data_IF_814212950938
#
_entry.id   IF_814212950938
#
_cell.length_a   1.000
_cell.length_b   1.000
_cell.length_c   1.000
_cell.angle_alpha   90.00
_cell.angle_beta   90.00
_cell.angle_gamma   90.00
#
_symmetry.space_group_name_H-M   'P 1'
#
loop_
_entity.id
_entity.type
_entity.pdbx_description
1 polymer ?
#
# COMPACT_ATOMS: atom_id res chain seq x y z
N UNK A 1 16.82 0.99 1.54
CA UNK A 1 15.60 0.61 1.08
C UNK A 1 14.26 1.83 1.92
N UNK A 2 14.10 2.81 1.82
CA UNK A 2 13.28 3.84 2.96
C UNK A 2 12.17 3.39 2.66
N UNK A 3 11.71 2.77 3.75
CA UNK A 3 10.15 2.58 4.03
C UNK A 3 9.35 3.51 3.89
N UNK A 4 10.25 5.08 5.05
CA UNK A 4 9.10 6.13 5.07
C UNK A 4 9.00 6.83 3.81
N UNK A 5 10.00 7.03 2.45
CA UNK A 5 9.93 6.78 1.02
C UNK A 5 8.78 6.33 0.51
N UNK A 6 8.57 4.98 0.72
CA UNK A 6 7.71 4.15 0.35
C UNK A 6 6.29 4.47 1.23
N UNK A 7 6.06 4.66 2.26
CA UNK A 7 4.55 5.32 3.06
C UNK A 7 4.11 6.82 2.51
N UNK A 8 5.07 7.34 1.73
CA UNK A 8 4.42 8.77 1.08
C UNK A 8 4.22 8.90 -0.36
N UNK A 9 4.37 7.21 -0.71
CA UNK A 9 3.73 6.51 -1.91
C UNK A 9 2.64 6.07 -2.13
N UNK A 10 1.99 5.69 -0.73
CA UNK A 10 0.88 5.28 -0.37
C UNK A 10 -0.18 5.77 -0.01
N UNK A 11 -1.52 5.66 -0.69
CA UNK A 11 -2.61 6.21 -0.59
C UNK A 11 -3.23 6.08 0.95
N UNK A 12 -4.09 7.28 1.37
CA UNK A 12 -4.75 7.43 2.76
C UNK A 12 -5.44 6.46 2.82
N UNK A 13 -5.40 5.77 4.28
CA UNK A 13 -6.11 4.86 4.55
C UNK A 13 -5.05 3.38 4.01
N UNK A 14 -4.15 3.33 2.95
CA UNK A 14 -3.37 2.17 2.67
C UNK A 14 -2.76 1.30 3.84
N UNK A 15 -2.00 2.14 4.98
CA UNK A 15 -1.50 1.26 5.62
C UNK A 15 -2.67 0.38 7.19
N UNK A 16 -3.82 1.01 7.27
CA UNK A 16 -4.99 0.41 7.22
C UNK A 16 -5.56 -0.84 6.66
N UNK A 17 -5.22 -0.93 5.33
CA UNK A 17 -5.65 -1.97 4.61
C UNK A 17 -4.47 -3.02 4.45
N UNK A 18 -3.25 -2.55 4.58
CA UNK A 18 -2.24 -3.31 4.39
C UNK A 18 -2.16 -4.03 6.01
N UNK A 19 -2.11 -3.60 7.07
CA UNK A 19 -2.92 -4.14 8.45
C UNK A 19 -3.92 -5.78 8.28
N UNK A 20 -4.41 -4.96 7.65
CA UNK A 20 -5.91 -5.87 7.26
C UNK A 20 -5.45 -7.07 6.60
N UNK A 21 -5.16 -6.91 5.38
CA UNK A 21 -4.71 -7.91 4.28
C UNK A 21 -3.33 -8.72 5.34
N UNK A 22 -2.47 -8.32 5.94
CA UNK A 22 -1.05 -8.99 6.20
C UNK A 22 -1.37 -9.81 7.74
N UNK A 23 -2.83 -9.28 8.80
CA UNK A 23 -3.43 -10.10 9.52
C UNK A 23 -1.94 -9.34 10.93
N UNK A 24 -1.33 -8.44 10.36
CA UNK A 24 -0.31 -7.93 11.54
C UNK A 24 -1.23 -6.19 11.94
N UNK A 25 -1.08 -6.64 13.33
CA UNK A 25 -1.91 -5.47 14.20
C UNK A 25 -1.24 -4.13 13.61
N UNK A 26 -2.13 -3.38 13.44
CA UNK A 26 -2.09 -1.40 12.99
C UNK A 26 -0.65 -0.77 13.15
N UNK A 27 -0.88 -1.13 14.65
CA UNK A 27 0.62 -0.25 15.80
C UNK A 27 1.80 -0.93 14.84
N UNK A 28 1.81 -1.83 14.75
CA UNK A 28 3.28 -2.81 13.92
C UNK A 28 3.53 -2.43 12.69
N UNK A 29 2.37 -2.45 11.90
CA UNK A 29 2.94 -2.09 10.49
C UNK A 29 2.80 -0.31 10.53
N UNK A 30 2.47 0.50 11.36
CA UNK A 30 3.10 1.74 11.37
C UNK A 30 4.53 2.00 11.47
N UNK A 31 4.84 1.19 12.85
CA UNK A 31 6.06 1.42 13.43
C UNK A 31 7.06 0.43 12.23
N UNK A 32 6.93 -0.32 11.69
CA UNK A 32 7.36 -0.77 9.90
C UNK A 32 7.52 0.64 9.39
N UNK A 33 6.63 1.53 9.25
CA UNK A 33 6.58 1.96 7.82
C UNK A 33 7.23 3.43 8.51
N UNK A 34 7.74 3.41 10.07
CA UNK A 34 8.42 4.62 10.66
C UNK A 34 9.96 4.39 10.38
N UNK A 35 10.41 3.04 9.85
CA UNK A 35 11.52 2.39 10.05
C UNK A 35 12.15 1.95 11.16
N UNK A 36 11.09 0.85 12.34
CA UNK A 36 11.50 0.52 13.16
C UNK A 36 11.63 -1.52 12.48
N UNK A 37 12.20 -1.72 12.81
CA UNK A 37 12.49 -3.51 12.83
C UNK A 37 11.41 -4.32 13.77
N UNK A 38 10.57 -5.00 12.98
CA UNK A 38 10.05 -6.04 13.46
C UNK A 38 10.10 -7.44 12.84
N UNK A 39 9.49 -8.42 13.98
CA UNK A 39 9.65 -9.76 13.60
C UNK A 39 8.69 -10.26 12.33
N UNK A 40 7.62 -9.32 11.63
CA UNK A 40 6.85 -8.99 10.33
C UNK A 40 7.51 -8.25 9.65
N UNK A 41 8.83 -7.78 9.30
CA UNK A 41 8.96 -7.19 8.26
C UNK A 41 9.19 -7.82 7.32
N UNK A 42 9.53 -9.05 7.03
CA UNK A 42 9.73 -9.79 5.54
C UNK A 42 7.69 -9.58 5.22
N UNK A 43 7.03 -10.29 5.63
CA UNK A 43 5.46 -10.29 5.51
C UNK A 43 5.19 -8.93 5.00
N UNK A 44 5.25 -7.49 5.58
CA UNK A 44 4.87 -6.58 5.79
C UNK A 44 5.69 -5.99 4.66
N UNK A 45 6.75 -6.44 4.00
CA UNK A 45 7.48 -5.88 2.35
C UNK A 45 6.35 -6.36 1.24
N UNK A 46 6.28 -8.43 1.56
CA UNK A 46 5.54 -8.88 0.40
C UNK A 46 4.26 -8.20 0.00
N UNK A 47 3.50 -8.01 1.57
CA UNK A 47 1.99 -7.45 1.38
C UNK A 47 1.77 -6.16 0.90
N UNK A 48 2.70 -4.99 0.94
CA UNK A 48 2.69 -3.78 0.68
C UNK A 48 3.36 -3.94 -0.83
N UNK A 49 4.26 -4.92 -1.22
CA UNK A 49 4.45 -4.97 -2.49
C UNK A 49 3.47 -5.02 -3.06
N UNK A 50 2.28 -6.14 -2.91
CA UNK A 50 1.21 -6.63 -3.75
C UNK A 50 0.54 -5.49 -3.90
N UNK A 51 0.29 -4.78 -2.42
CA UNK A 51 -1.00 -3.59 -2.56
C UNK A 51 -0.74 -2.68 -3.55
N UNK A 52 0.69 -2.46 -3.44
CA UNK A 52 1.08 -0.88 -4.23
C UNK A 52 0.84 -1.43 -6.21
N UNK A 53 1.21 -2.84 -6.53
CA UNK A 53 0.78 -3.39 -7.68
C UNK A 53 -0.32 -3.73 -7.94
N UNK A 54 -1.68 -3.83 -7.09
CA UNK A 54 -2.54 -3.57 -7.60
C UNK A 54 -3.36 -2.53 -7.51
N UNK A 55 -2.76 -1.72 -6.92
CA UNK A 55 -3.47 0.05 -6.63
C UNK A 55 -2.78 0.30 -7.97
N UNK A 56 -1.45 0.61 -8.17
CA UNK A 56 -1.10 1.04 -9.63
C UNK A 56 -2.19 0.50 -11.17
N UNK A 57 -2.42 -0.79 -11.13
CA UNK A 57 -3.38 -1.67 -12.19
C UNK A 57 -4.33 -1.17 -11.99
N UNK A 58 -5.21 -0.86 -10.73
CA UNK A 58 -6.51 -0.68 -10.62
C UNK A 58 -6.45 1.35 -10.78
N UNK A 59 -5.78 1.82 -10.50
CA UNK A 59 -6.01 3.15 -10.51
C UNK A 59 -5.38 3.46 -12.61
N UNK A 60 -4.96 3.22 -13.39
CA UNK A 60 -4.83 2.96 -14.93
C UNK A 60 -6.21 2.60 -15.30
N UNK A 61 -6.27 1.25 -14.99
CA UNK A 61 -8.03 0.70 -15.27
C UNK A 61 -9.05 1.80 -15.24
N UNK A 62 -9.03 2.44 -14.01
CA UNK A 62 -9.94 3.20 -13.45
C UNK A 62 -10.07 4.79 -14.02
N UNK A 63 -8.36 5.41 -14.59
CA UNK A 63 -8.69 6.40 -15.26
C UNK A 63 -8.90 6.61 -16.67
N UNK A 64 -8.80 5.02 -16.95
CA UNK A 64 -8.88 4.61 -18.82
C UNK A 64 -10.92 4.63 -18.82
N UNK A 65 -11.51 3.98 -18.16
CA UNK A 65 -12.93 3.59 -17.65
C UNK A 65 -13.24 5.28 -17.73
N UNK A 66 -12.70 6.20 -16.77
CA UNK A 66 -13.15 7.41 -16.46
C UNK A 66 -12.84 8.28 -17.65
N UNK A 67 -12.01 8.01 -18.04
CA UNK A 67 -11.75 9.30 -19.43
C UNK A 67 -12.41 8.57 -20.97
N UNK A 68 -13.09 6.90 -20.54
CA UNK A 68 -13.91 6.86 -22.16
C UNK A 68 -15.50 7.41 -21.46
N UNK A 69 -15.83 7.47 -20.48
CA UNK A 69 -17.12 7.63 -20.18
C UNK A 69 -17.14 9.50 -20.69
N UNK A 70 -16.19 10.19 -19.77
CA UNK A 70 -16.40 11.69 -20.00
C UNK A 70 -15.58 12.14 -21.38
N UNK A 71 -15.44 11.33 -22.31
CA UNK A 71 -15.23 11.55 -23.85
C UNK A 71 -16.02 11.07 -25.13
N UNK A 72 -17.49 10.13 -23.97
CA UNK A 72 -18.76 9.97 -25.38
C UNK A 72 -20.00 10.90 -24.76
#
# INVERSE_FOLDING_TARGET
MDIQEIKKQLPSGAVKQIASRSGVNYCTVQRFFSGEKTKENLNLLKVTTEFLKEYKTAKYEAEKELQAVASA
#
